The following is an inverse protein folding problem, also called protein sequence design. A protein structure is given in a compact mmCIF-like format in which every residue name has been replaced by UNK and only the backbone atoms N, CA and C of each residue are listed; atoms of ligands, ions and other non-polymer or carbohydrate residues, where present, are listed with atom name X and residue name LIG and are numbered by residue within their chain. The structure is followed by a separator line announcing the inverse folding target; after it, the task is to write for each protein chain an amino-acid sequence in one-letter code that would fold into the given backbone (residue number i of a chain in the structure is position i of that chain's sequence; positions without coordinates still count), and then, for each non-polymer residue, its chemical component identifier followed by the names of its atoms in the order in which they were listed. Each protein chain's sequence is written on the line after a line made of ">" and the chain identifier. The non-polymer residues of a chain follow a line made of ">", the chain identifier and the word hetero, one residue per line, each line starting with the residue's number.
data_IF_138391714734
#
_entry.id   IF_138391714734
#
_cell.length_a   1.000
_cell.length_b   1.000
_cell.length_c   1.000
_cell.angle_alpha   90.00
_cell.angle_beta   90.00
_cell.angle_gamma   90.00
#
_symmetry.space_group_name_H-M   'P 1'
#
loop_
_entity.id
_entity.type
_entity.pdbx_description
1 polymer ?
#
# COMPACT_ATOMS: atom_id res chain seq x y z
N UNK A 1 15.54 -28.22 -6.31
CA UNK A 1 15.41 -27.81 -4.70
C UNK A 1 14.10 -27.68 -4.04
N UNK A 2 13.64 -27.72 -3.07
CA UNK A 2 12.71 -26.90 -2.36
C UNK A 2 13.47 -26.06 -1.56
N UNK A 3 13.86 -24.43 -2.49
CA UNK A 3 14.41 -22.76 -1.86
C UNK A 3 13.53 -22.77 -0.74
N UNK A 4 13.40 -23.03 0.84
CA UNK A 4 12.98 -23.29 1.68
C UNK A 4 13.49 -21.67 2.64
N UNK A 5 12.65 -20.67 2.56
CA UNK A 5 13.03 -19.12 3.42
C UNK A 5 13.50 -19.49 5.03
N UNK A 6 14.77 -19.06 5.05
CA UNK A 6 14.87 -19.34 6.40
C UNK A 6 14.68 -18.76 7.31
N UNK A 7 14.06 -18.70 8.38
CA UNK A 7 13.73 -17.83 9.62
C UNK A 7 13.67 -16.40 10.02
N UNK A 8 15.06 -16.11 9.36
CA UNK A 8 15.21 -14.52 9.41
C UNK A 8 14.69 -14.04 8.19
N UNK A 9 14.65 -15.01 7.03
CA UNK A 9 14.03 -14.64 5.62
C UNK A 9 12.66 -13.87 5.64
N UNK A 10 12.00 -14.85 6.80
CA UNK A 10 10.41 -14.52 7.06
C UNK A 10 9.93 -13.50 7.87
N UNK A 11 10.67 -12.59 8.61
CA UNK A 11 10.72 -11.73 9.31
C UNK A 11 10.89 -10.56 8.92
N UNK A 12 9.11 -9.96 8.56
CA UNK A 12 9.09 -8.35 8.23
C UNK A 12 7.58 -7.57 8.41
N UNK A 13 7.59 -6.69 8.16
CA UNK A 13 6.33 -5.81 8.79
C UNK A 13 5.37 -6.35 7.64
N UNK A 14 5.67 -6.72 6.46
CA UNK A 14 4.82 -6.94 4.85
C UNK A 14 5.93 -7.91 3.84
N UNK A 15 4.75 -8.51 3.44
CA UNK A 15 5.37 -9.13 2.26
C UNK A 15 4.94 -8.85 1.00
N UNK A 16 5.84 -8.64 0.00
CA UNK A 16 5.76 -7.85 -1.80
C UNK A 16 5.83 -9.61 -2.06
N UNK A 17 4.63 -10.22 -3.01
CA UNK A 17 4.87 -11.23 -3.81
C UNK A 17 4.89 -10.82 -5.04
N UNK A 18 5.81 -10.93 -5.68
CA UNK A 18 5.90 -10.13 -7.20
C UNK A 18 5.96 -11.33 -7.94
N UNK A 19 5.50 -11.86 -9.24
CA UNK A 19 5.54 -12.20 -10.48
C UNK A 19 5.45 -11.35 -11.23
N UNK A 20 5.69 -12.42 -12.93
CA UNK A 20 6.02 -11.89 -13.93
C UNK A 20 4.75 -12.00 -14.96
N UNK A 21 3.81 -10.91 -15.22
CA UNK A 21 3.01 -11.31 -16.16
C UNK A 21 3.06 -11.52 -17.58
N UNK A 22 4.16 -12.11 -17.97
CA UNK A 22 4.69 -12.44 -19.07
C UNK A 22 5.25 -13.64 -19.40
N UNK A 23 5.70 -13.94 -17.79
CA UNK A 23 5.97 -15.78 -17.65
C UNK A 23 4.83 -16.36 -16.98
N UNK A 24 4.47 -17.37 -17.82
CA UNK A 24 3.37 -18.00 -16.91
C UNK A 24 3.46 -19.06 -15.84
N UNK A 25 4.72 -19.32 -15.61
CA UNK A 25 4.89 -19.91 -14.51
C UNK A 25 5.13 -19.16 -13.15
N UNK A 26 5.27 -18.40 -13.38
CA UNK A 26 6.01 -17.43 -12.29
C UNK A 26 5.04 -17.21 -10.92
N UNK A 27 3.63 -17.01 -11.35
CA UNK A 27 3.05 -16.72 -10.00
C UNK A 27 2.59 -18.45 -9.08
N UNK A 28 2.94 -19.45 -9.55
CA UNK A 28 2.60 -20.80 -8.71
C UNK A 28 3.64 -20.45 -7.47
N UNK A 29 4.65 -19.79 -7.77
CA UNK A 29 5.91 -19.21 -7.01
C UNK A 29 5.32 -18.78 -5.82
N UNK A 30 4.01 -17.03 -5.98
CA UNK A 30 4.18 -16.38 -4.98
C UNK A 30 2.99 -17.64 -4.23
N UNK A 31 2.17 -17.84 -4.92
CA UNK A 31 1.16 -19.00 -3.91
C UNK A 31 1.66 -19.91 -3.60
N UNK A 32 2.94 -21.02 -3.70
CA UNK A 32 3.78 -21.28 -3.18
C UNK A 32 3.75 -20.83 -1.50
N UNK A 33 4.98 -20.03 -1.43
CA UNK A 33 5.48 -19.33 -0.38
C UNK A 33 4.64 -18.68 0.20
N UNK A 34 3.63 -17.91 -0.21
CA UNK A 34 2.37 -17.41 0.53
C UNK A 34 1.53 -18.70 1.72
N UNK A 35 0.92 -20.20 0.51
CA UNK A 35 0.65 -21.13 1.63
C UNK A 35 1.63 -21.84 2.77
N UNK A 36 3.20 -21.71 2.17
CA UNK A 36 3.72 -22.77 3.27
C UNK A 36 4.77 -21.54 4.25
N UNK A 37 4.42 -20.33 4.16
CA UNK A 37 4.70 -18.97 5.47
C UNK A 37 4.10 -18.17 5.96
N UNK A 38 3.06 -17.61 4.99
CA UNK A 38 2.12 -16.55 5.00
C UNK A 38 0.91 -16.67 5.22
N UNK A 39 0.22 -17.46 5.12
CA UNK A 39 -1.48 -17.96 5.08
C UNK A 39 -1.88 -17.74 6.22
N UNK A 40 -1.37 -18.34 7.50
CA UNK A 40 -1.53 -18.17 9.08
C UNK A 40 -0.75 -17.22 9.48
N UNK A 41 -0.30 -16.30 8.80
CA UNK A 41 0.94 -15.22 9.70
C UNK A 41 -0.26 -14.06 9.60
N UNK A 42 0.06 -13.05 10.83
CA UNK A 42 -0.70 -11.80 10.45
C UNK A 42 0.41 -11.06 9.81
N UNK A 43 1.45 -11.39 9.08
CA UNK A 43 2.21 -10.16 8.40
C UNK A 43 1.18 -9.84 7.11
N UNK A 44 0.57 -8.59 6.50
CA UNK A 44 0.07 -8.21 5.70
C UNK A 44 0.59 -8.85 4.25
N UNK A 45 0.17 -9.47 3.14
CA UNK A 45 0.88 -9.68 2.13
C UNK A 45 0.06 -9.04 0.80
N UNK A 46 1.02 -8.50 -0.15
CA UNK A 46 0.23 -7.89 -1.22
C UNK A 46 1.14 -8.82 -2.60
N UNK A 47 0.30 -8.94 -3.67
CA UNK A 47 0.46 -9.55 -4.84
C UNK A 47 0.77 -8.50 -5.92
N UNK A 48 2.05 -8.83 -6.52
CA UNK A 48 2.91 -7.22 -7.67
C UNK A 48 2.78 -8.63 -8.88
N UNK A 49 2.08 -7.79 -9.95
CA UNK A 49 1.81 -7.97 -11.43
C UNK A 49 3.00 -7.64 -12.27
N UNK A 50 4.24 -7.84 -11.99
CA UNK A 50 5.54 -7.32 -12.49
C UNK A 50 5.35 -6.97 -13.94
N UNK A 51 6.16 -6.14 -14.40
CA UNK A 51 5.85 -5.74 -15.98
C UNK A 51 5.39 -6.02 -16.81
N UNK A 52 4.07 -4.83 -16.20
CA UNK A 52 2.50 -4.83 -16.77
C UNK A 52 2.74 -4.30 -17.58
N UNK A 53 3.77 -3.77 -18.58
CA UNK A 53 3.79 -3.38 -19.74
C UNK A 53 3.90 -3.90 -20.63
N UNK A 54 4.00 -5.42 -20.40
CA UNK A 54 4.33 -6.68 -21.49
C UNK A 54 2.91 -7.38 -21.46
N UNK A 55 2.69 -8.21 -22.75
CA UNK A 55 1.48 -9.07 -22.64
C UNK A 55 1.15 -10.20 -21.43
N UNK A 56 0.31 -9.72 -20.73
CA UNK A 56 -0.23 -10.64 -20.27
C UNK A 56 -0.52 -11.94 -20.43
N UNK A 57 0.28 -12.90 -19.92
CA UNK A 57 -0.10 -14.64 -20.21
C UNK A 57 -0.73 -15.15 -19.19
N UNK A 58 -2.05 -16.15 -19.34
CA UNK A 58 -2.66 -16.71 -18.45
C UNK A 58 -0.98 -17.90 -17.52
N UNK A 59 -1.74 -17.45 -16.25
CA UNK A 59 -0.74 -17.89 -15.29
C UNK A 59 -1.00 -19.37 -15.14
N UNK A 60 -0.33 -20.52 -15.33
CA UNK A 60 -0.29 -22.11 -15.21
C UNK A 60 -0.16 -22.43 -13.52
N UNK A 61 -1.53 -21.63 -13.04
CA UNK A 61 -2.21 -21.83 -11.83
C UNK A 61 -3.35 -22.61 -11.93
N UNK A 62 -3.63 -23.27 -10.62
CA UNK A 62 -4.82 -24.14 -10.64
C UNK A 62 -6.20 -22.36 -10.63
N UNK A 63 -5.88 -21.61 -10.51
CA UNK A 63 -7.02 -20.42 -9.70
C UNK A 63 -6.00 -18.97 -10.49
N UNK A 64 -6.80 -18.03 -10.94
CA UNK A 64 -6.25 -16.50 -11.48
C UNK A 64 -5.35 -16.27 -10.04
N UNK A 65 -4.67 -15.29 -10.46
CA UNK A 65 -4.29 -14.38 -9.38
C UNK A 65 -4.97 -13.86 -8.60
N UNK A 66 -6.33 -13.13 -9.20
CA UNK A 66 -7.48 -12.03 -8.60
C UNK A 66 -7.99 -13.04 -7.66
N UNK A 67 -8.66 -14.42 -8.03
CA UNK A 67 -9.22 -15.39 -7.49
C UNK A 67 -8.65 -15.87 -6.37
N UNK A 68 -7.52 -16.20 -6.55
CA UNK A 68 -6.03 -16.25 -5.20
C UNK A 68 -6.31 -15.34 -4.43
N UNK A 69 -6.07 -13.76 -4.24
CA UNK A 69 -6.06 -12.51 -3.87
C UNK A 69 -7.73 -12.49 -2.82
N UNK A 70 -8.45 -13.02 -3.73
CA UNK A 70 -10.15 -12.75 -3.53
C UNK A 70 -10.32 -13.99 -2.01
N UNK A 71 -9.12 -15.06 -2.35
CA UNK A 71 -9.51 -16.18 -1.56
C UNK A 71 -9.27 -16.52 -0.47
N UNK A 72 -7.73 -16.06 -0.09
CA UNK A 72 -7.01 -15.52 0.44
C UNK A 72 -7.57 -14.10 1.79
N UNK A 73 -8.19 -13.21 1.14
CA UNK A 73 -8.72 -12.33 1.33
C UNK A 73 -6.94 -11.39 1.33
N UNK A 74 -6.82 -11.16 0.38
CA UNK A 74 -5.67 -10.44 0.34
C UNK A 74 -5.95 -9.36 -0.41
N UNK A 75 -5.09 -8.11 -0.84
CA UNK A 75 -5.87 -7.37 -1.89
C UNK A 75 -5.33 -7.70 -3.36
N UNK A 76 -6.34 -6.72 -4.39
CA UNK A 76 -6.25 -7.41 -5.62
C UNK A 76 -4.80 -7.36 -6.08
N UNK A 77 -4.04 -8.32 -7.05
CA UNK A 77 -3.07 -7.99 -7.61
C UNK A 77 -2.59 -6.57 -8.48
N UNK A 78 -1.60 -6.24 -7.62
CA UNK A 78 -1.34 -4.90 -8.40
C UNK A 78 -0.54 -4.47 -9.64
N UNK A 79 -0.68 -4.10 -10.68
CA UNK A 79 -0.04 -3.89 -11.86
C UNK A 79 1.16 -2.99 -11.57
N UNK A 80 2.52 -3.39 -11.86
CA UNK A 80 3.50 -2.66 -11.47
C UNK A 80 4.49 -2.47 -13.02
N UNK A 81 5.43 -1.42 -13.56
CA UNK A 81 6.70 -1.87 -14.64
C UNK A 81 7.10 -0.58 -13.89
N UNK A 82 8.50 -1.05 -14.41
CA UNK A 82 9.78 -0.12 -14.44
C UNK A 82 9.97 0.33 -15.88
N UNK A 83 9.63 -0.30 -16.78
CA UNK A 83 9.35 0.36 -17.81
C UNK A 83 9.42 1.09 -18.59
N UNK A 84 9.56 2.43 -18.06
CA UNK A 84 8.88 4.20 -18.29
C UNK A 84 9.33 5.00 -18.95
N UNK A 85 9.07 5.84 -19.85
CA UNK A 85 9.99 7.15 -20.04
C UNK A 85 10.30 7.87 -18.93
N UNK A 86 9.24 8.09 -18.04
CA UNK A 86 9.28 9.03 -16.91
C UNK A 86 9.41 7.82 -15.10
N UNK A 87 9.58 8.73 -14.43
CA UNK A 87 9.94 8.22 -13.33
C UNK A 87 8.75 7.33 -12.72
N UNK A 88 9.09 5.23 -12.06
CA UNK A 88 7.98 4.36 -12.04
C UNK A 88 7.03 5.37 -10.80
N UNK A 89 5.63 4.84 -10.98
CA UNK A 89 4.78 5.01 -10.01
C UNK A 89 5.38 4.45 -8.80
N UNK A 90 5.06 5.37 -7.73
CA UNK A 90 5.24 4.97 -6.27
C UNK A 90 4.00 4.41 -5.56
N UNK A 91 2.91 3.96 -6.62
CA UNK A 91 1.74 3.55 -5.28
C UNK A 91 1.79 2.28 -4.61
N UNK A 92 2.73 0.98 -5.42
CA UNK A 92 2.94 -0.09 -4.46
C UNK A 92 3.48 0.23 -3.61
N UNK A 93 4.63 1.26 -3.55
CA UNK A 93 5.60 1.29 -1.97
C UNK A 93 4.60 1.98 -1.08
N UNK A 94 3.75 3.97 -1.32
CA UNK A 94 2.74 4.21 -0.54
C UNK A 94 1.80 2.50 -0.06
N UNK A 95 1.32 1.67 -0.57
CA UNK A 95 0.90 0.73 -0.64
C UNK A 95 0.80 -0.38 0.63
N UNK A 96 2.24 -0.35 0.73
CA UNK A 96 3.32 -1.83 1.38
C UNK A 96 3.43 -0.58 2.77
N UNK A 97 4.07 0.35 2.65
CA UNK A 97 4.07 1.12 3.80
C UNK A 97 2.81 1.42 4.54
N UNK A 98 1.57 1.53 3.98
CA UNK A 98 0.16 1.67 4.63
C UNK A 98 0.18 0.08 5.28
N UNK A 99 0.14 -0.80 4.33
CA UNK A 99 -0.04 -2.45 4.88
C UNK A 99 0.29 -2.37 6.40
N UNK A 100 2.13 -2.26 5.82
CA UNK A 100 2.88 -2.53 7.36
C UNK A 100 2.94 -1.39 8.89
N UNK A 101 2.29 -0.25 8.59
CA UNK A 101 1.77 0.52 9.61
C UNK A 101 0.30 0.38 10.36
N UNK A 102 -0.59 -0.22 8.65
CA UNK A 102 -2.18 -1.01 9.26
C UNK A 102 -2.55 -2.05 9.41
N UNK A 103 -1.99 -3.28 9.82
CA UNK A 103 -2.10 -4.07 9.44
C UNK A 103 -3.34 -4.97 9.74
N UNK A 104 -4.12 -4.44 10.72
CA UNK A 104 -5.71 -5.05 11.07
C UNK A 104 -6.24 -4.16 10.97
N UNK A 105 -6.16 -2.84 9.95
CA UNK A 105 -7.06 -1.78 9.24
C UNK A 105 -7.62 -2.93 8.18
N UNK A 106 -9.13 -3.30 8.66
CA UNK A 106 -9.65 -3.44 7.32
C UNK A 106 -10.17 -2.55 6.16
N UNK A 107 -9.06 -1.95 5.62
CA UNK A 107 -8.78 -0.75 4.43
C UNK A 107 -9.81 -1.58 3.57
N UNK A 108 -10.92 -1.46 3.13
CA UNK A 108 -11.73 -1.89 2.50
C UNK A 108 -11.89 -1.60 0.98
N UNK A 109 -10.87 -0.85 0.71
CA UNK A 109 -10.82 0.09 -0.86
C UNK A 109 -9.95 -0.38 -1.02
N UNK A 110 -9.08 -1.05 -2.05
CA UNK A 110 -7.70 -1.07 -3.15
C UNK A 110 -8.22 -0.81 -4.68
N UNK A 111 -9.33 -0.65 -4.55
CA UNK A 111 -10.36 0.13 -5.94
C UNK A 111 -9.48 1.21 -6.47
N UNK A 112 -9.49 1.18 -8.04
CA UNK A 112 -9.70 2.29 -8.31
C UNK A 112 -10.67 3.17 -8.67
N UNK A 113 -11.37 3.05 -7.69
CA UNK A 113 -12.92 3.51 -7.52
C UNK A 113 -13.04 5.03 -6.88
N UNK A 114 -13.31 5.88 -7.30
CA UNK A 114 -13.31 7.56 -6.33
C UNK A 114 -14.23 7.57 -5.69
N UNK A 115 -15.00 6.28 -5.14
CA UNK A 115 -16.23 5.76 -4.45
C UNK A 115 -15.92 5.20 -3.45
N UNK A 116 -15.22 4.90 -2.76
CA UNK A 116 -14.70 4.33 -0.87
C UNK A 116 -14.32 5.16 0.27
N UNK A 117 -14.89 5.35 0.25
CA UNK A 117 -14.67 6.18 2.30
C UNK A 117 -12.95 5.98 1.73
N UNK A 118 -12.27 5.56 2.08
CA UNK A 118 -10.97 5.80 1.89
C UNK A 118 -10.06 6.42 0.72
N UNK A 119 -10.88 6.44 -0.43
CA UNK A 119 -10.62 7.47 -1.40
C UNK A 119 -11.34 9.10 -0.99
N UNK A 120 -12.21 8.79 -0.61
CA UNK A 120 -12.79 9.69 0.09
C UNK A 120 -12.54 10.44 0.95
N UNK A 121 -12.03 10.09 1.95
CA UNK A 121 -10.86 10.27 3.23
C UNK A 121 -9.55 11.05 2.55
N UNK A 122 -9.09 10.29 1.69
CA UNK A 122 -7.72 10.75 0.75
C UNK A 122 -7.87 12.22 0.27
N UNK A 123 -8.80 12.19 -0.80
CA UNK A 123 -9.15 13.28 -1.19
C UNK A 123 -9.73 14.36 -0.74
N UNK A 124 -10.61 14.17 0.65
CA UNK A 124 -11.25 15.16 2.04
C UNK A 124 -9.23 15.67 2.15
N UNK A 125 -8.73 14.77 2.52
CA UNK A 125 -7.50 14.91 3.64
C UNK A 125 -6.27 16.09 2.42
N UNK A 126 -6.55 15.97 1.21
CA UNK A 126 -5.90 16.03 0.03
C UNK A 126 -6.57 17.83 -0.11
N UNK A 127 -7.57 18.02 0.44
CA UNK A 127 -8.82 19.07 -0.26
C UNK A 127 -8.27 20.48 0.01
N UNK A 128 -8.05 21.31 -0.88
CA UNK A 128 -7.32 22.60 -0.13
C UNK A 128 -8.65 23.45 0.49
N UNK A 129 -9.92 23.15 1.11
CA UNK A 129 -10.31 23.31 1.96
C UNK A 129 -10.12 23.06 3.62
N UNK A 130 -9.32 21.90 3.40
CA UNK A 130 -8.97 21.35 4.70
C UNK A 130 -7.34 22.16 4.43
N UNK A 131 -6.65 21.97 4.07
CA UNK A 131 -5.28 23.27 3.92
C UNK A 131 -5.64 24.66 4.20
N UNK A 132 -6.55 25.09 3.39
CA UNK A 132 -6.93 25.72 3.98
C UNK A 132 -7.50 26.35 5.45
N UNK A 133 -8.36 25.50 6.07
CA UNK A 133 -8.72 25.37 7.64
C UNK A 133 -7.60 25.14 8.32
N UNK A 134 -6.95 24.15 8.16
CA UNK A 134 -5.17 24.02 8.57
C UNK A 134 -4.39 25.16 9.17
N UNK A 135 -4.16 26.08 7.58
CA UNK A 135 -3.44 26.91 7.83
C UNK A 135 -4.17 28.40 8.82
N UNK A 136 -5.70 28.32 8.45
CA UNK A 136 -6.58 29.47 9.21
C UNK A 136 -5.94 29.49 10.55
N UNK A 137 -6.77 28.16 11.01
CA UNK A 137 -6.06 27.39 12.66
C UNK A 137 -4.67 27.65 13.14
N UNK A 138 -3.79 27.47 12.36
CA UNK A 138 -2.21 27.23 12.48
C UNK A 138 -1.77 28.76 12.64
N UNK A 139 -2.49 29.34 11.80
CA UNK A 139 -1.65 31.39 12.21
C UNK A 139 -2.67 31.94 13.45
N UNK A 140 -3.79 30.97 13.94
CA UNK A 140 -4.76 31.66 14.51
C UNK A 140 -4.27 31.53 16.17
N UNK A 141 -3.56 29.97 16.42
CA UNK A 141 -3.01 29.77 17.39
C UNK A 141 -1.56 30.29 17.59
N UNK A 142 -0.73 30.40 16.39
CA UNK A 142 0.31 31.15 16.59
C UNK A 142 0.14 33.06 16.67
N UNK A 143 -0.82 33.66 16.35
CA UNK A 143 -0.86 34.85 16.83
C UNK A 143 -1.58 34.69 18.07
N UNK A 144 -2.37 33.89 18.78
CA UNK A 144 -2.42 33.90 20.12
C UNK A 144 -1.47 33.53 21.23
N UNK A 145 -0.30 32.95 20.72
CA UNK A 145 0.90 32.42 21.20
C UNK A 145 1.86 33.67 21.36
N UNK A 146 1.67 34.19 19.91
CA UNK A 146 2.84 35.49 19.80
C UNK A 146 1.76 36.68 20.82
N UNK A 147 0.52 36.93 21.03
CA UNK A 147 0.01 38.12 21.59
C UNK A 147 0.09 37.35 23.00
N UNK A 148 0.40 36.32 23.68
CA UNK A 148 0.58 35.93 24.89
C UNK A 148 2.17 36.41 25.46
N UNK A 149 2.76 36.14 24.40
CA UNK A 149 4.43 36.55 24.70
C UNK A 149 4.44 37.87 24.64
N UNK A 150 3.79 38.97 23.76
CA UNK A 150 3.89 40.25 23.63
C UNK A 150 3.24 40.57 25.07
N UNK A 151 2.53 40.31 25.62
CA UNK A 151 1.50 40.58 26.72
C UNK A 151 2.17 40.22 28.04
N UNK A 152 3.25 39.48 28.11
CA UNK A 152 4.49 39.09 29.58
C UNK A 152 5.06 40.12 29.27
N UNK A 153 5.54 41.07 27.90
CA UNK A 153 6.71 41.64 28.06
C UNK A 153 6.21 43.03 28.47
N UNK A 154 5.13 43.65 28.66
CA UNK A 154 4.19 44.77 29.22
C UNK A 154 4.23 44.56 30.46
N UNK A 155 4.56 43.55 31.14
CA UNK A 155 4.32 43.53 33.03
C UNK A 155 5.82 43.25 33.25
N UNK A 156 6.55 43.45 32.80
CA UNK A 156 8.24 43.80 33.55
C UNK A 156 8.95 45.34 33.37
#
# INVERSE_FOLDING_TARGET
>A
ESEFLTEAEIICDVVCLVYDVSNPKSFEYCARIFKQHFMDSRIPCLIVAAKSDLHEVKQEYSISPTDFCRKHKMPPPQAFTCNTADAPSKDIFVKLTTMAMYPHARLRCMCTCNRCTFCICQNFLNSDLLQSVKNKIFTAVLNRFLTLFTGYQAFC
#
